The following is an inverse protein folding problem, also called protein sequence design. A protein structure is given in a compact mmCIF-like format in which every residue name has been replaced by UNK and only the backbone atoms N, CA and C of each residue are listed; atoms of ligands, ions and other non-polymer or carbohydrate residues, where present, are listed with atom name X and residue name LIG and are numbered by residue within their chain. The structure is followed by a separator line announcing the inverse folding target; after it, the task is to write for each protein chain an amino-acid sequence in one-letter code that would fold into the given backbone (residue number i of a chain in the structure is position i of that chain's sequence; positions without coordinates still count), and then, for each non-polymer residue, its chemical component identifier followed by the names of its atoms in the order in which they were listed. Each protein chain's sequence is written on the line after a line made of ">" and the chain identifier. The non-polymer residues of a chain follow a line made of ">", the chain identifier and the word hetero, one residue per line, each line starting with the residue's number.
data_IF_559371776993
#
_entry.id   IF_559371776993
#
_cell.length_a   1.000
_cell.length_b   1.000
_cell.length_c   1.000
_cell.angle_alpha   90.00
_cell.angle_beta   90.00
_cell.angle_gamma   90.00
#
_symmetry.space_group_name_H-M   'P 1'
#
loop_
_entity.id
_entity.type
_entity.pdbx_description
1 polymer ?
#
# COMPACT_ATOMS: atom_id res chain seq x y z
N UNK A 1 -22.26 -15.70 15.91
CA UNK A 1 -21.71 -14.52 15.18
C UNK A 1 -20.13 -14.18 15.05
N UNK A 2 -19.47 -14.42 14.47
CA UNK A 2 -18.13 -13.87 14.00
C UNK A 2 -17.40 -13.00 14.20
N UNK A 3 -16.66 -12.40 15.11
CA UNK A 3 -16.45 -10.84 15.15
C UNK A 3 -15.03 -10.92 13.55
N UNK A 4 -15.62 -10.46 13.09
CA UNK A 4 -14.92 -10.27 11.74
C UNK A 4 -14.00 -9.33 11.77
N UNK A 5 -12.73 -9.68 11.86
CA UNK A 5 -11.33 -8.59 11.96
C UNK A 5 -11.51 -7.73 11.08
N UNK A 6 -11.81 -6.65 11.04
CA UNK A 6 -12.17 -5.59 10.35
C UNK A 6 -10.74 -5.04 10.01
N UNK A 7 -10.25 -5.10 8.93
CA UNK A 7 -8.79 -4.59 7.97
C UNK A 7 -9.32 -3.65 7.42
N UNK A 8 -8.27 -3.21 7.16
CA UNK A 8 -7.63 -1.41 6.04
C UNK A 8 -7.00 -1.46 5.90
N UNK A 9 -6.35 -0.40 4.71
CA UNK A 9 -4.93 -0.06 3.77
C UNK A 9 -5.12 1.06 4.52
N UNK A 10 -3.66 1.57 4.69
CA UNK A 10 -3.93 3.20 4.93
C UNK A 10 -2.64 3.63 3.82
N UNK A 11 -2.96 4.60 3.13
CA UNK A 11 -1.41 5.31 1.92
C UNK A 11 -1.69 6.97 2.63
N UNK A 12 -0.08 6.36 2.43
CA UNK A 12 0.18 8.16 2.98
C UNK A 12 1.41 8.69 1.34
N UNK A 13 0.75 9.80 0.81
CA UNK A 13 1.96 10.24 -0.09
C UNK A 13 2.42 11.40 0.32
N UNK A 14 3.65 11.32 0.09
CA UNK A 14 4.71 12.26 0.45
C UNK A 14 5.44 12.78 -1.16
N UNK A 15 5.79 14.36 -1.48
CA UNK A 15 6.76 14.12 -2.59
C UNK A 15 8.18 14.18 -1.84
N UNK A 16 8.91 14.92 -3.09
CA UNK A 16 10.29 14.48 -3.12
C UNK A 16 11.17 15.68 -1.82
N UNK A 17 10.48 16.54 -0.96
CA UNK A 17 10.52 17.93 -0.26
C UNK A 17 10.04 16.89 1.35
N UNK A 18 9.32 15.68 1.05
CA UNK A 18 8.79 15.46 2.43
C UNK A 18 7.24 15.81 2.67
N UNK A 19 6.92 17.12 1.85
CA UNK A 19 5.62 17.50 2.54
C UNK A 19 4.51 16.53 1.42
N UNK A 20 3.78 16.64 2.45
CA UNK A 20 1.84 15.83 2.36
C UNK A 20 1.46 16.53 0.94
N UNK A 21 0.94 15.43 0.64
CA UNK A 21 0.62 15.18 -0.57
C UNK A 21 -1.14 15.01 -0.78
N UNK A 22 -1.00 13.60 -0.44
CA UNK A 22 -2.41 12.73 0.14
C UNK A 22 -2.60 12.07 1.30
N UNK A 23 -3.20 11.19 1.71
CA UNK A 23 -3.50 10.20 2.41
C UNK A 23 -5.32 9.91 2.30
N UNK A 24 -4.70 8.28 2.35
CA UNK A 24 -6.32 7.37 2.46
C UNK A 24 -6.50 6.80 3.47
N UNK A 25 -7.67 6.60 4.25
CA UNK A 25 -7.58 4.95 4.59
C UNK A 25 -9.16 4.08 4.34
N UNK A 26 -8.85 2.87 3.62
CA UNK A 26 -10.05 2.35 3.22
C UNK A 26 -10.36 0.99 4.18
N UNK A 27 -11.73 1.10 4.52
CA UNK A 27 -11.61 -0.37 5.52
C UNK A 27 -11.92 -1.28 4.19
N UNK A 28 -11.29 -2.34 4.06
CA UNK A 28 -11.65 -3.80 3.85
C UNK A 28 -12.59 -4.64 4.13
N UNK A 29 -13.88 -4.42 3.59
CA UNK A 29 -14.52 -5.55 3.55
C UNK A 29 -14.15 -6.73 3.12
N UNK A 30 -13.40 -7.91 3.81
CA UNK A 30 -13.58 -9.13 3.81
C UNK A 30 -12.75 -10.01 4.66
N UNK A 31 -11.94 -11.14 4.66
CA UNK A 31 -11.29 -11.61 5.45
C UNK A 31 -9.94 -12.31 4.64
N UNK A 32 -9.41 -11.04 4.40
CA UNK A 32 -7.92 -10.82 3.80
C UNK A 32 -6.93 -11.18 4.95
N UNK A 33 -6.03 -12.34 4.18
CA UNK A 33 -4.51 -12.18 4.56
C UNK A 33 -3.87 -10.83 5.44
N UNK A 34 -3.23 -10.45 6.59
CA UNK A 34 -2.12 -9.57 6.48
C UNK A 34 -1.31 -9.18 5.73
N UNK A 35 -0.85 -9.83 4.94
CA UNK A 35 0.12 -10.36 3.56
C UNK A 35 -1.01 -9.62 2.49
N UNK A 36 -2.39 -10.17 2.06
CA UNK A 36 -3.06 -9.39 1.28
C UNK A 36 -3.64 -8.42 1.34
N UNK A 37 -4.14 -7.99 2.35
CA UNK A 37 -4.24 -6.36 3.04
C UNK A 37 -2.81 -5.35 2.75
N UNK A 38 -1.43 -5.82 3.06
CA UNK A 38 -0.41 -4.72 2.66
C UNK A 38 -0.28 -4.31 1.45
N UNK A 39 -0.06 -5.72 0.49
CA UNK A 39 -0.01 -5.76 -0.61
C UNK A 39 -1.01 -4.42 -1.47
N UNK A 40 -2.62 -5.18 -0.97
CA UNK A 40 -3.31 -4.09 -1.67
C UNK A 40 -2.98 -2.46 -1.13
N UNK A 41 -2.63 -2.43 0.07
CA UNK A 41 -2.18 -0.77 0.58
C UNK A 41 -0.83 0.00 0.03
N UNK A 42 -0.27 -1.27 -1.01
CA UNK A 42 0.74 -1.17 -1.66
C UNK A 42 0.30 -0.70 -3.26
N UNK A 43 -0.83 -1.14 -3.81
CA UNK A 43 -1.04 -0.87 -4.89
C UNK A 43 -1.67 -0.09 -4.90
N UNK A 44 -2.68 0.29 -3.92
CA UNK A 44 -3.82 1.41 -3.94
C UNK A 44 -2.56 2.71 -3.77
N UNK A 45 -1.84 2.46 -3.39
CA UNK A 45 -0.63 3.67 -3.08
C UNK A 45 0.11 4.37 -4.07
N UNK A 46 0.54 3.51 -4.67
CA UNK A 46 0.76 3.43 -6.41
C UNK A 46 -0.02 4.15 -6.95
N UNK A 47 -0.72 3.13 -7.33
CA UNK A 47 -1.62 4.13 -8.28
C UNK A 47 -2.53 5.63 -7.79
N UNK A 48 -2.97 5.58 -6.45
CA UNK A 48 -2.99 7.20 -6.40
C UNK A 48 -1.75 7.82 -6.47
N UNK A 49 -0.63 7.32 -6.41
CA UNK A 49 0.43 8.56 -6.65
C UNK A 49 0.42 8.66 -8.12
N UNK A 50 0.23 7.60 -9.31
CA UNK A 50 0.49 7.88 -10.64
C UNK A 50 -1.02 9.08 -11.09
N UNK A 51 -2.02 8.65 -9.83
CA UNK A 51 -3.16 9.67 -10.61
C UNK A 51 -2.84 10.89 -10.13
N UNK A 52 -2.12 11.55 -8.93
CA UNK A 52 -1.08 12.69 -8.83
C UNK A 52 -0.56 13.07 -9.81
N UNK A 53 -0.14 12.20 -10.62
CA UNK A 53 1.57 12.66 -11.91
C UNK A 53 2.65 12.29 -10.99
N UNK A 54 2.90 11.28 -9.59
CA UNK A 54 3.94 10.98 -10.07
C UNK A 54 4.37 9.82 -10.86
N UNK A 55 5.69 10.11 -11.53
CA UNK A 55 6.13 9.62 -12.34
C UNK A 55 7.33 8.58 -11.66
N UNK A 56 8.25 9.10 -10.61
CA UNK A 56 8.76 8.17 -9.62
C UNK A 56 8.65 8.24 -8.07
N UNK A 57 8.75 7.12 -7.80
CA UNK A 57 8.29 6.88 -6.42
C UNK A 57 9.15 6.25 -5.81
N UNK A 58 8.76 5.99 -4.54
CA UNK A 58 9.94 5.22 -2.85
C UNK A 58 8.18 4.66 -2.78
N UNK A 59 8.77 3.48 -2.64
CA UNK A 59 7.34 2.58 -1.62
C UNK A 59 7.91 2.63 -0.39
N UNK A 60 7.19 2.61 0.51
CA UNK A 60 7.52 2.30 2.06
C UNK A 60 6.40 1.60 2.80
N UNK A 61 7.00 0.51 3.32
CA UNK A 61 6.20 -0.70 4.09
C UNK A 61 7.06 -0.95 4.50
N UNK A 62 6.12 -1.46 6.29
CA UNK A 62 6.58 -2.13 7.31
C UNK A 62 6.89 -3.87 7.07
N UNK A 63 5.93 -3.97 6.24
CA UNK A 63 5.59 -5.50 5.28
C UNK A 63 6.90 -6.05 4.98
N UNK A 64 7.73 -6.56 5.60
CA UNK A 64 9.07 -7.29 5.09
C UNK A 64 8.87 -8.51 4.32
N UNK A 65 7.73 -9.15 4.12
CA UNK A 65 7.31 -10.07 3.40
C UNK A 65 6.74 -9.69 2.18
N UNK A 66 6.10 -8.20 2.20
CA UNK A 66 5.82 -7.78 0.85
C UNK A 66 6.26 -6.78 0.16
N UNK A 67 7.56 -6.52 0.81
CA UNK A 67 8.63 -5.99 0.33
C UNK A 67 9.85 -6.73 -0.48
N UNK A 68 9.85 -8.28 -0.06
CA UNK A 68 10.98 -9.26 -0.38
C UNK A 68 9.78 -9.53 -1.65
N UNK A 69 8.32 -9.96 -1.72
CA UNK A 69 7.96 -10.22 -2.76
C UNK A 69 7.93 -9.53 -4.16
N UNK A 70 7.98 -7.99 -3.93
CA UNK A 70 8.04 -7.19 -4.77
C UNK A 70 9.44 -7.04 -5.54
N UNK A 71 10.01 -7.20 -4.79
CA UNK A 71 12.02 -7.66 -5.36
C UNK A 71 12.15 -8.88 -5.21
N UNK A 72 11.75 -9.87 -5.30
CA UNK A 72 12.15 -11.02 -5.67
C UNK A 72 11.83 -11.06 -6.94
N UNK A 73 10.91 -10.42 -7.69
CA UNK A 73 10.67 -10.58 -9.03
C UNK A 73 11.02 -10.16 -10.09
N UNK A 74 12.94 -10.33 -9.84
CA UNK A 74 14.14 -9.83 -10.34
C UNK A 74 14.54 -10.75 -11.73
N UNK A 75 13.78 -11.41 -12.19
CA UNK A 75 14.42 -12.54 -13.50
C UNK A 75 13.83 -11.88 -14.58
N UNK A 76 13.81 -10.56 -14.82
CA UNK A 76 13.38 -9.96 -16.33
C UNK A 76 14.47 -9.11 -17.29
#
# INVERSE_FOLDING_TARGET
>A
MQNGKLRSAGIVIRNDKGEFRAACSIPLQTHLSVRTTEAMAAVMGLQSARDLGFSSVILKMDSKAVVQMINEDKDW
#
